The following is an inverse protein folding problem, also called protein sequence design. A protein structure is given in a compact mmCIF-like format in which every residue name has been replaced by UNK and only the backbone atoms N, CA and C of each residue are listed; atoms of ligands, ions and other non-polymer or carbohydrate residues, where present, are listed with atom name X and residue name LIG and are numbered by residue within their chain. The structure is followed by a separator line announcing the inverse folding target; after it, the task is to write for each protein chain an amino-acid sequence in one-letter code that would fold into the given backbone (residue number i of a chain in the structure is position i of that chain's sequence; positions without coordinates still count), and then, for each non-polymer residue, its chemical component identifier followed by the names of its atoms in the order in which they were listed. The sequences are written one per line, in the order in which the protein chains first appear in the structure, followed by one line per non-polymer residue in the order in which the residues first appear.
data_IF_388558976855
#
_entry.id   IF_388558976855
#
_cell.length_a   1.000
_cell.length_b   1.000
_cell.length_c   1.000
_cell.angle_alpha   90.00
_cell.angle_beta   90.00
_cell.angle_gamma   90.00
#
_symmetry.space_group_name_H-M   'P 1'
#
loop_
_entity.id
_entity.type
_entity.pdbx_description
1 polymer ?
#
# COMPACT_ATOMS: atom_id res chain seq x y z
N UNK A 1 3.57 41.46 -68.47
CA UNK A 1 2.84 39.90 -68.06
C UNK A 1 2.90 39.74 -67.16
N UNK A 2 2.23 39.96 -65.84
CA UNK A 2 2.36 39.38 -64.77
C UNK A 2 2.03 37.95 -64.11
N UNK A 3 3.06 37.44 -63.89
CA UNK A 3 2.85 36.18 -62.79
C UNK A 3 2.05 36.91 -61.93
N UNK A 4 0.65 35.74 -61.71
CA UNK A 4 -0.51 35.68 -60.52
C UNK A 4 0.48 34.78 -59.90
N UNK A 5 0.42 35.59 -58.00
CA UNK A 5 0.93 34.42 -57.07
C UNK A 5 -0.18 34.69 -56.46
N UNK A 6 -0.51 32.88 -56.47
CA UNK A 6 -2.17 32.58 -55.64
C UNK A 6 -1.89 32.42 -54.20
N UNK A 7 -1.79 33.40 -53.28
CA UNK A 7 -1.94 33.40 -52.25
C UNK A 7 -3.46 32.69 -51.66
N UNK A 8 -4.08 31.41 -51.70
CA UNK A 8 -5.19 31.08 -51.21
C UNK A 8 -5.39 31.62 -49.52
N UNK A 9 -6.04 32.70 -49.45
CA UNK A 9 -6.11 33.27 -48.25
C UNK A 9 -7.36 32.30 -47.51
N UNK A 10 -7.26 31.54 -46.64
CA UNK A 10 -8.73 30.60 -45.46
C UNK A 10 -9.12 31.53 -45.15
N UNK A 11 -10.55 31.52 -45.15
CA UNK A 11 -11.77 32.40 -44.42
C UNK A 11 -11.50 32.64 -43.30
N UNK A 12 -12.00 33.52 -42.75
CA UNK A 12 -12.24 34.17 -41.28
C UNK A 12 -12.37 33.74 -39.96
N UNK A 13 -11.79 33.07 -39.56
CA UNK A 13 -12.04 32.63 -37.92
C UNK A 13 -12.25 33.71 -37.39
N UNK A 14 -13.62 33.28 -36.77
CA UNK A 14 -13.90 34.37 -35.81
C UNK A 14 -13.10 34.45 -34.57
N UNK A 15 -12.85 36.11 -34.52
CA UNK A 15 -12.01 36.34 -33.35
C UNK A 15 -12.12 35.94 -32.34
N UNK A 16 -11.64 35.34 -31.58
CA UNK A 16 -11.37 34.52 -30.34
C UNK A 16 -10.54 35.54 -28.62
N UNK A 17 -11.44 35.35 -27.90
CA UNK A 17 -10.61 35.81 -26.50
C UNK A 17 -9.39 34.93 -26.19
N UNK A 18 -8.51 35.60 -25.79
CA UNK A 18 -7.42 35.44 -25.04
C UNK A 18 -7.71 34.68 -23.55
N UNK A 19 -7.20 33.80 -23.07
CA UNK A 19 -7.77 33.78 -21.71
C UNK A 19 -6.88 34.34 -20.90
N UNK A 20 -5.86 34.88 -21.11
CA UNK A 20 -4.77 35.73 -20.40
C UNK A 20 -5.16 36.93 -19.97
N UNK A 21 -5.35 37.66 -21.26
CA UNK A 21 -5.49 39.16 -21.63
C UNK A 21 -6.73 39.88 -21.78
N UNK A 22 -8.02 38.63 -22.14
CA UNK A 22 -8.88 38.91 -22.85
C UNK A 22 -9.27 39.79 -24.07
N UNK A 23 -7.78 39.89 -24.85
CA UNK A 23 -7.80 40.79 -26.07
C UNK A 23 -8.58 39.34 -27.47
N UNK A 24 -9.11 40.29 -28.17
CA UNK A 24 -9.49 39.34 -29.48
C UNK A 24 -8.29 38.86 -30.10
N UNK A 25 -8.01 37.82 -30.48
CA UNK A 25 -7.11 37.03 -31.51
C UNK A 25 -7.86 36.21 -32.26
N UNK A 26 -7.04 36.38 -33.62
CA UNK A 26 -7.49 35.74 -35.22
C UNK A 26 -6.57 34.25 -34.61
N UNK A 27 -4.77 34.37 -33.94
CA UNK A 27 -4.35 33.38 -33.83
C UNK A 27 -4.33 32.53 -32.20
N UNK A 28 -4.46 31.71 -31.87
CA UNK A 28 -4.98 31.03 -30.79
C UNK A 28 -3.98 30.15 -30.84
N UNK A 29 -2.63 29.79 -29.84
CA UNK A 29 -2.37 28.53 -29.40
C UNK A 29 -3.37 28.24 -28.47
N UNK A 30 -3.50 26.69 -28.03
CA UNK A 30 -4.19 25.95 -26.92
C UNK A 30 -3.32 25.49 -26.14
N UNK A 31 -3.83 25.90 -24.48
CA UNK A 31 -3.36 24.67 -23.21
C UNK A 31 -3.64 23.41 -23.58
N UNK A 32 -3.35 22.69 -22.55
CA UNK A 32 -3.86 20.97 -22.09
C UNK A 32 -5.31 21.23 -21.74
N UNK A 33 -5.51 22.12 -21.07
CA UNK A 33 -6.99 22.86 -20.68
C UNK A 33 -7.68 23.05 -21.80
N UNK A 34 -7.47 23.60 -22.82
CA UNK A 34 -8.55 23.71 -23.78
C UNK A 34 -8.47 25.62 -23.83
N UNK A 35 -7.46 26.13 -23.01
CA UNK A 35 -7.66 27.45 -22.34
C UNK A 35 -7.22 28.28 -24.52
N UNK A 36 -7.54 29.13 -24.77
CA UNK A 36 -7.08 29.67 -26.17
C UNK A 36 -5.91 31.21 -25.70
N UNK A 37 -4.73 31.16 -26.50
CA UNK A 37 -3.86 32.46 -25.81
C UNK A 37 -3.49 32.74 -27.18
N UNK A 38 -3.35 34.16 -26.99
CA UNK A 38 -2.59 34.98 -28.04
C UNK A 38 -1.04 34.81 -27.86
N UNK A 39 -0.60 34.97 -29.19
CA UNK A 39 0.65 34.44 -28.98
C UNK A 39 2.01 35.36 -28.17
N UNK A 40 1.53 36.62 -27.79
CA UNK A 40 2.51 37.33 -26.64
C UNK A 40 2.08 36.71 -25.42
N UNK A 41 0.50 36.47 -25.15
CA UNK A 41 0.12 35.66 -23.73
C UNK A 41 1.03 34.65 -23.84
N UNK A 42 1.68 33.81 -24.81
CA UNK A 42 2.14 31.90 -25.07
C UNK A 42 3.63 32.55 -24.63
N UNK A 43 4.11 33.17 -25.38
CA UNK A 43 5.96 33.58 -25.04
C UNK A 43 5.95 34.17 -23.94
N UNK A 44 5.23 35.05 -23.26
CA UNK A 44 5.42 36.08 -21.66
C UNK A 44 5.31 34.47 -20.60
N UNK A 45 4.28 34.10 -21.04
CA UNK A 45 3.72 32.97 -19.62
C UNK A 45 3.99 31.86 -19.86
N UNK A 46 4.07 31.28 -21.04
CA UNK A 46 4.16 29.48 -21.25
C UNK A 46 5.19 29.07 -21.77
N UNK A 47 5.74 27.88 -21.52
CA UNK A 47 6.65 27.02 -22.02
C UNK A 47 6.02 25.57 -22.60
N UNK A 48 6.79 25.05 -23.43
CA UNK A 48 6.28 24.32 -24.30
C UNK A 48 6.71 22.63 -23.28
N UNK A 49 5.98 21.77 -22.70
CA UNK A 49 5.87 20.94 -22.36
C UNK A 49 7.42 19.86 -23.38
N UNK A 50 8.32 19.23 -22.67
CA UNK A 50 9.47 18.94 -23.60
C UNK A 50 9.01 17.43 -24.34
N UNK A 51 7.97 16.63 -23.17
CA UNK A 51 7.54 15.21 -23.97
C UNK A 51 6.35 15.71 -24.36
N UNK A 52 5.53 15.74 -24.20
CA UNK A 52 3.98 15.75 -24.73
C UNK A 52 3.70 17.30 -25.76
N UNK A 53 4.73 18.17 -25.73
CA UNK A 53 4.71 19.60 -26.49
C UNK A 53 3.46 20.57 -25.99
N UNK A 54 3.22 20.32 -25.33
CA UNK A 54 1.77 20.45 -24.86
C UNK A 54 2.34 21.85 -24.20
N UNK A 55 1.97 22.94 -24.15
CA UNK A 55 1.72 24.49 -23.38
C UNK A 55 1.24 24.15 -21.92
N UNK A 56 2.09 24.81 -21.45
CA UNK A 56 2.40 24.88 -19.29
C UNK A 56 2.83 25.83 -19.43
N UNK A 57 2.05 26.40 -18.21
CA UNK A 57 2.42 27.49 -17.29
C UNK A 57 3.86 27.53 -17.31
N UNK A 58 4.97 28.58 -17.05
CA UNK A 58 5.48 28.70 -16.56
C UNK A 58 6.04 28.43 -15.20
N UNK A 59 5.14 29.12 -14.93
CA UNK A 59 4.97 28.51 -12.72
C UNK A 59 4.52 27.53 -12.45
N UNK A 60 3.87 26.68 -13.36
CA UNK A 60 3.21 25.34 -12.96
C UNK A 60 4.36 24.37 -13.61
N UNK A 61 5.29 24.93 -14.66
CA UNK A 61 5.76 24.05 -14.97
C UNK A 61 6.83 22.92 -14.12
N UNK A 62 7.36 22.05 -14.14
CA UNK A 62 8.05 21.40 -13.74
C UNK A 62 9.74 20.88 -14.06
N UNK A 63 10.47 21.11 -13.55
CA UNK A 63 12.00 20.59 -14.13
C UNK A 63 12.75 19.48 -14.00
N UNK A 64 13.08 19.13 -14.40
CA UNK A 64 14.50 17.43 -14.88
C UNK A 64 15.44 18.04 -15.44
N UNK A 65 16.26 17.73 -15.23
CA UNK A 65 17.91 18.32 -16.11
C UNK A 65 17.40 19.78 -16.66
N UNK A 66 17.33 20.44 -16.87
CA UNK A 66 17.04 21.95 -17.21
C UNK A 66 15.54 22.15 -18.54
N UNK A 67 14.92 20.71 -18.56
CA UNK A 67 14.09 20.75 -19.49
C UNK A 67 12.78 20.88 -18.54
N UNK A 68 11.28 21.51 -19.25
CA UNK A 68 10.56 21.58 -18.80
C UNK A 68 9.36 20.66 -18.91
N UNK A 69 8.28 20.27 -17.95
CA UNK A 69 7.42 19.35 -18.24
C UNK A 69 5.99 19.51 -17.68
N UNK A 70 5.32 19.27 -18.23
CA UNK A 70 3.72 19.21 -17.23
C UNK A 70 3.71 18.11 -16.29
N UNK A 71 2.92 18.18 -15.05
CA UNK A 71 2.53 17.11 -13.73
C UNK A 71 2.36 16.06 -14.80
N UNK A 72 1.55 15.51 -15.39
CA UNK A 72 1.46 14.21 -16.12
C UNK A 72 2.40 13.75 -16.61
N UNK A 73 3.65 14.33 -17.63
CA UNK A 73 4.42 13.97 -17.96
C UNK A 73 5.56 13.89 -17.07
N UNK A 74 5.95 14.61 -16.23
CA UNK A 74 6.74 14.76 -14.98
C UNK A 74 6.56 13.26 -14.29
N UNK A 75 5.35 12.33 -13.88
CA UNK A 75 4.67 11.70 -12.97
C UNK A 75 5.22 10.06 -14.18
N UNK A 76 4.82 10.19 -14.76
CA UNK A 76 5.12 9.07 -16.34
C UNK A 76 6.54 8.83 -16.14
N UNK A 77 7.49 9.62 -16.25
CA UNK A 77 8.89 9.51 -16.60
C UNK A 77 9.32 9.10 -14.86
N UNK A 78 8.85 9.08 -13.97
CA UNK A 78 9.04 8.67 -12.83
C UNK A 78 8.56 6.84 -12.21
N UNK A 79 7.60 6.76 -13.54
CA UNK A 79 7.08 5.43 -13.26
C UNK A 79 7.66 4.09 -14.08
N UNK A 80 8.03 5.15 -15.29
CA UNK A 80 8.73 4.36 -16.50
C UNK A 80 10.17 4.39 -16.35
N UNK A 81 10.66 4.99 -15.67
CA UNK A 81 12.82 5.09 -15.18
C UNK A 81 12.90 3.83 -14.00
N UNK A 82 12.19 3.38 -13.65
CA UNK A 82 11.67 1.77 -13.04
C UNK A 82 11.50 0.65 -13.09
N UNK A 83 11.46 0.20 -14.69
CA UNK A 83 11.57 -0.95 -15.21
C UNK A 83 12.94 -1.25 -15.66
N UNK A 84 13.55 -1.15 -15.17
CA UNK A 84 14.69 -1.50 -15.32
C UNK A 84 14.34 -3.43 -15.83
N UNK A 85 15.15 -4.07 -16.80
CA UNK A 85 15.00 -5.46 -17.34
C UNK A 85 15.94 -5.82 -15.99
N UNK A 86 15.30 -6.35 -15.32
CA UNK A 86 15.88 -7.01 -13.98
C UNK A 86 17.42 -7.93 -14.65
N UNK A 87 18.00 -7.47 -14.77
CA UNK A 87 19.18 -8.83 -15.28
C UNK A 87 18.93 -10.00 -14.83
N UNK A 88 18.84 -11.06 -14.94
CA UNK A 88 18.46 -12.37 -14.68
C UNK A 88 20.25 -12.95 -14.13
N UNK A 89 21.18 -12.37 -13.90
CA UNK A 89 22.57 -12.34 -13.00
C UNK A 89 21.84 -11.26 -11.48
N UNK A 90 21.51 -10.81 -12.05
CA UNK A 90 21.06 -9.39 -10.47
C UNK A 90 20.19 -10.23 -9.94
N UNK A 91 19.03 -11.27 -10.44
CA UNK A 91 17.62 -12.03 -9.81
C UNK A 91 18.67 -13.38 -9.37
N UNK A 92 19.30 -13.68 -9.74
CA UNK A 92 20.10 -15.05 -9.28
C UNK A 92 21.11 -14.62 -7.81
N UNK A 93 21.80 -13.77 -8.11
CA UNK A 93 22.27 -13.47 -7.23
C UNK A 93 21.82 -12.62 -6.03
N UNK A 94 20.77 -11.97 -6.01
CA UNK A 94 19.23 -11.54 -5.02
C UNK A 94 18.56 -12.70 -4.55
N UNK A 95 18.10 -13.77 -5.28
CA UNK A 95 18.00 -15.03 -4.57
C UNK A 95 19.05 -15.99 -3.65
N UNK A 96 20.64 -16.12 -4.10
CA UNK A 96 21.18 -16.55 -3.73
C UNK A 96 21.37 -15.90 -2.02
N UNK A 97 21.15 -14.36 -2.03
CA UNK A 97 21.73 -13.83 -1.04
C UNK A 97 20.23 -14.00 0.21
N UNK A 98 19.32 -13.97 -0.74
CA UNK A 98 17.88 -14.05 0.16
C UNK A 98 17.77 -15.59 1.20
N UNK A 99 18.48 -16.62 0.12
CA UNK A 99 18.65 -18.10 0.75
C UNK A 99 19.56 -17.67 1.89
N UNK A 100 20.56 -16.96 1.82
CA UNK A 100 21.85 -16.97 2.95
C UNK A 100 21.11 -16.71 3.47
N UNK A 101 20.35 -15.29 3.69
CA UNK A 101 20.37 -14.46 4.70
C UNK A 101 18.81 -15.39 5.31
N UNK A 102 17.95 -16.31 4.99
CA UNK A 102 16.86 -17.33 5.10
C UNK A 102 17.83 -18.40 6.23
N UNK A 103 18.54 -18.47 5.47
CA UNK A 103 19.25 -19.54 6.44
C UNK A 103 19.81 -19.18 7.78
N UNK A 104 20.47 -18.13 7.60
CA UNK A 104 21.31 -17.25 8.77
C UNK A 104 19.80 -16.85 9.69
N UNK A 105 18.71 -16.06 9.19
CA UNK A 105 17.88 -16.30 10.45
C UNK A 105 17.02 -17.25 10.87
N UNK A 106 17.15 -18.54 10.06
CA UNK A 106 16.88 -20.03 10.95
C UNK A 106 17.57 -19.95 11.75
N UNK A 107 19.16 -20.02 11.52
CA UNK A 107 19.91 -20.32 12.45
C UNK A 107 20.04 -19.26 13.92
N UNK A 108 19.98 -18.25 13.77
CA UNK A 108 19.83 -16.75 14.44
C UNK A 108 18.48 -17.76 15.35
N UNK A 109 17.29 -17.06 15.14
CA UNK A 109 16.38 -18.04 15.45
C UNK A 109 16.47 -19.34 16.58
N UNK A 110 16.54 -20.46 16.25
CA UNK A 110 16.72 -21.26 16.71
C UNK A 110 18.09 -21.19 17.90
N UNK A 111 19.19 -20.50 17.59
CA UNK A 111 19.72 -20.39 19.02
C UNK A 111 19.60 -19.42 20.13
N UNK A 112 18.33 -18.36 19.56
CA UNK A 112 17.58 -17.16 20.26
C UNK A 112 16.65 -18.20 20.86
N UNK A 113 15.92 -19.22 20.74
CA UNK A 113 15.14 -20.28 21.45
C UNK A 113 15.75 -21.01 22.23
N UNK A 114 17.26 -21.72 22.00
CA UNK A 114 17.51 -22.23 22.97
C UNK A 114 18.02 -21.32 24.22
N UNK A 115 19.18 -20.63 23.72
CA UNK A 115 18.81 -19.38 24.83
C UNK A 115 17.66 -18.78 26.04
N UNK A 116 16.84 -18.80 25.23
CA UNK A 116 15.79 -18.27 25.65
C UNK A 116 15.13 -19.40 26.61
N UNK A 117 15.10 -20.90 26.37
CA UNK A 117 15.13 -22.08 27.26
C UNK A 117 16.04 -22.34 28.64
N UNK A 118 16.62 -21.98 28.11
CA UNK A 118 18.57 -21.92 29.60
C UNK A 118 18.11 -20.89 30.54
N UNK A 119 17.39 -19.39 29.58
CA UNK A 119 16.89 -18.07 30.66
C UNK A 119 15.35 -18.33 31.33
N UNK A 120 14.49 -19.05 30.79
CA UNK A 120 13.61 -19.49 31.64
C UNK A 120 13.96 -20.40 32.70
N UNK A 121 14.61 -21.66 32.38
CA UNK A 121 15.92 -22.23 33.66
C UNK A 121 16.05 -21.82 34.34
N UNK A 122 16.81 -20.70 34.26
CA UNK A 122 18.06 -19.69 35.23
C UNK A 122 17.03 -18.32 35.81
N UNK A 123 15.61 -18.66 35.52
CA UNK A 123 14.71 -17.89 36.07
C UNK A 123 13.99 -18.44 36.56
N UNK A 124 13.68 -20.16 37.02
CA UNK A 124 12.68 -21.17 37.67
C UNK A 124 13.74 -20.92 39.49
N UNK A 125 12.64 -20.34 39.83
CA UNK A 125 13.19 -20.69 41.33
C UNK A 125 13.70 -19.23 41.99
N UNK A 126 13.85 -18.30 41.32
CA UNK A 126 14.04 -17.00 41.21
C UNK A 126 12.55 -16.51 41.82
N UNK A 127 12.93 -15.52 43.18
CA UNK A 127 11.68 -14.34 43.73
C UNK A 127 10.79 -13.57 42.45
N UNK A 128 9.51 -13.84 42.42
CA UNK A 128 9.12 -13.07 41.50
C UNK A 128 8.20 -11.53 41.63
N UNK A 129 8.11 -10.71 41.23
CA UNK A 129 7.96 -9.27 41.55
C UNK A 129 7.23 -8.78 39.95
N UNK A 130 5.76 -8.83 40.71
CA UNK A 130 4.61 -8.47 39.50
C UNK A 130 4.60 -9.69 38.58
N UNK A 131 4.40 -10.80 38.98
CA UNK A 131 4.48 -12.25 38.25
C UNK A 131 5.53 -12.15 37.25
N UNK A 132 6.91 -11.34 37.40
CA UNK A 132 7.86 -11.55 36.55
C UNK A 132 9.05 -11.43 37.04
N UNK A 133 10.20 -12.19 36.81
CA UNK A 133 11.84 -12.52 37.32
C UNK A 133 12.36 -11.36 36.41
N UNK A 134 13.45 -11.05 36.66
CA UNK A 134 14.59 -9.84 35.91
C UNK A 134 15.53 -10.31 35.93
N UNK A 135 16.65 -11.05 35.17
CA UNK A 135 18.03 -11.66 35.35
C UNK A 135 19.05 -10.19 34.74
N UNK A 136 19.66 -9.76 35.25
CA UNK A 136 20.59 -9.02 34.78
C UNK A 136 22.17 -9.20 34.84
N UNK A 137 22.35 -8.67 33.51
CA UNK A 137 24.35 -8.69 33.76
C UNK A 137 24.88 -8.04 33.09
N UNK A 138 25.47 -7.05 33.76
CA UNK A 138 26.13 -5.28 33.01
C UNK A 138 25.18 -4.85 33.28
N UNK A 139 24.97 -4.46 32.37
CA UNK A 139 24.44 -2.89 31.99
C UNK A 139 22.94 -3.67 31.03
N UNK A 140 22.81 -4.95 30.80
CA UNK A 140 21.70 -5.17 30.17
C UNK A 140 20.76 -5.75 31.17
N UNK A 141 19.26 -6.34 30.65
CA UNK A 141 18.42 -6.89 31.69
C UNK A 141 16.96 -7.86 30.78
N UNK A 142 16.93 -9.03 30.96
CA UNK A 142 15.93 -9.63 30.37
C UNK A 142 15.00 -10.17 31.52
N UNK A 143 13.41 -9.39 30.82
CA UNK A 143 12.25 -9.94 31.72
C UNK A 143 11.42 -10.79 31.36
N UNK A 144 11.62 -12.22 32.23
CA UNK A 144 10.42 -13.45 32.25
C UNK A 144 9.50 -12.94 32.81
N UNK A 145 8.32 -13.04 32.10
CA UNK A 145 7.19 -12.63 32.88
C UNK A 145 6.34 -13.96 32.43
N UNK A 146 5.32 -14.07 33.54
CA UNK A 146 4.66 -15.21 33.71
C UNK A 146 2.94 -14.62 33.29
N UNK A 147 2.34 -15.06 32.27
CA UNK A 147 1.31 -15.06 31.91
C UNK A 147 0.08 -16.37 32.18
N UNK A 148 -0.80 -16.79 33.68
CA UNK A 148 -1.29 -17.50 33.33
C UNK A 148 -2.92 -17.05 32.67
N UNK A 149 -2.93 -18.25 31.73
CA UNK A 149 -4.10 -17.33 31.52
C UNK A 149 -5.45 -18.85 31.39
N UNK A 150 -6.83 -18.48 32.02
CA UNK A 150 -7.49 -19.72 31.81
C UNK A 150 -8.45 -19.71 30.75
N UNK A 151 -8.40 -20.93 30.44
CA UNK A 151 -9.60 -21.35 29.16
C UNK A 151 -10.88 -22.01 29.28
N UNK A 152 -11.80 -21.37 30.02
CA UNK A 152 -13.41 -22.23 29.68
C UNK A 152 -13.89 -22.66 28.42
N UNK A 153 -13.84 -24.15 28.27
CA UNK A 153 -15.03 -24.28 27.76
C UNK A 153 -16.25 -23.65 27.32
N UNK A 154 -16.78 -23.71 25.90
CA UNK A 154 -17.73 -22.84 25.58
C UNK A 154 -19.33 -22.90 26.10
N UNK A 155 -18.95 -24.48 26.10
CA UNK A 155 -20.33 -25.30 26.41
C UNK A 155 -20.71 -25.21 28.61
N UNK A 156 -19.18 -25.53 29.05
CA UNK A 156 -18.94 -25.43 30.06
C UNK A 156 -19.46 -23.53 30.66
N UNK A 157 -18.64 -22.80 29.89
CA UNK A 157 -19.55 -21.58 30.41
C UNK A 157 -20.59 -21.17 29.87
N UNK A 158 -21.14 -21.46 29.43
CA UNK A 158 -22.91 -21.01 28.90
C UNK A 158 -23.52 -21.96 30.67
N UNK A 159 -23.40 -23.34 30.94
CA UNK A 159 -23.52 -23.80 31.90
C UNK A 159 -23.43 -22.92 32.94
N UNK A 160 -22.45 -22.08 33.42
CA UNK A 160 -21.74 -21.37 34.42
C UNK A 160 -23.01 -20.10 34.73
N UNK A 161 -22.81 -19.52 33.11
CA UNK A 161 -23.78 -18.36 32.76
C UNK A 161 -25.14 -18.66 33.46
N UNK A 162 -25.95 -19.67 33.59
CA UNK A 162 -27.13 -20.51 34.33
C UNK A 162 -27.16 -20.32 35.35
N UNK A 163 -25.90 -20.58 36.21
CA UNK A 163 -26.12 -21.21 37.55
C UNK A 163 -25.90 -20.01 38.05
N UNK A 164 -24.70 -18.98 37.65
CA UNK A 164 -24.06 -17.92 38.03
C UNK A 164 -25.82 -16.62 38.36
N UNK A 165 -26.76 -16.58 36.67
CA UNK A 165 -27.18 -15.83 36.45
C UNK A 165 -26.71 -14.51 35.82
N UNK A 166 -26.97 -13.80 35.00
CA UNK A 166 -26.37 -13.16 33.98
C UNK A 166 -25.67 -11.91 34.59
N UNK A 167 -26.17 -11.18 35.44
CA UNK A 167 -25.65 -10.16 36.30
C UNK A 167 -24.40 -10.20 37.35
N UNK A 168 -24.48 -11.70 37.57
CA UNK A 168 -22.92 -12.06 38.41
C UNK A 168 -21.71 -12.31 37.72
N UNK A 169 -22.64 -13.61 36.65
CA UNK A 169 -21.37 -13.62 35.43
C UNK A 169 -20.64 -12.38 34.49
N UNK A 170 -21.45 -11.51 34.44
CA UNK A 170 -20.76 -10.34 34.04
C UNK A 170 -19.86 -9.42 34.15
N UNK A 171 -20.25 -9.91 35.80
CA UNK A 171 -19.28 -9.16 36.68
C UNK A 171 -17.77 -9.79 36.92
N UNK A 172 -17.92 -11.11 36.73
CA UNK A 172 -16.38 -11.73 36.72
C UNK A 172 -15.79 -12.69 35.49
N UNK A 173 -17.02 -11.92 34.17
CA UNK A 173 -16.40 -12.97 33.39
C UNK A 173 -16.67 -11.80 31.65
N UNK A 174 -15.38 -11.01 30.98
CA UNK A 174 -15.85 -10.26 30.16
C UNK A 174 -16.20 -11.37 28.96
N UNK A 175 -17.23 -11.22 27.96
CA UNK A 175 -17.67 -12.24 26.43
C UNK A 175 -16.93 -11.37 25.98
N UNK A 176 -15.95 -11.88 25.22
CA UNK A 176 -15.64 -12.05 24.11
C UNK A 176 -15.35 -13.01 22.63
N UNK A 177 -16.36 -12.51 22.16
CA UNK A 177 -16.55 -13.04 20.70
C UNK A 177 -15.67 -12.69 19.51
N UNK A 178 -14.83 -14.04 19.24
CA UNK A 178 -13.76 -14.12 18.41
C UNK A 178 -14.50 -15.13 16.83
N UNK A 179 -14.77 -14.42 15.75
CA UNK A 179 -15.06 -15.35 14.51
C UNK A 179 -13.68 -15.80 13.73
N UNK A 180 -13.85 -16.95 13.71
CA UNK A 180 -12.39 -17.55 12.92
C UNK A 180 -12.85 -17.81 11.18
N UNK A 181 -12.98 -16.93 10.00
CA UNK A 181 -14.09 -16.96 9.26
C UNK A 181 -12.85 -18.58 8.35
N UNK A 182 -13.86 -19.40 7.67
CA UNK A 182 -13.52 -20.12 6.76
C UNK A 182 -13.54 -19.64 5.57
N UNK A 183 -12.66 -19.24 5.11
CA UNK A 183 -12.52 -18.35 3.53
C UNK A 183 -13.01 -18.64 2.53
N UNK A 184 -13.02 -20.25 2.52
CA UNK A 184 -13.76 -21.18 1.41
C UNK A 184 -15.34 -20.86 1.16
N UNK A 185 -15.25 -20.92 2.62
CA UNK A 185 -17.20 -21.26 2.71
C UNK A 185 -17.98 -19.83 2.30
N UNK A 186 -17.16 -18.69 2.76
CA UNK A 186 -17.23 -17.21 2.57
C UNK A 186 -17.12 -17.09 1.19
N UNK A 187 -16.50 -17.55 0.27
CA UNK A 187 -16.47 -16.94 -0.60
C UNK A 187 -17.64 -17.44 -1.65
N UNK A 188 -17.42 -19.02 -1.35
CA UNK A 188 -19.18 -19.53 -2.05
C UNK A 188 -20.29 -19.18 -1.52
N UNK A 189 -20.44 -18.55 -0.09
CA UNK A 189 -21.54 -17.97 0.32
C UNK A 189 -21.88 -16.71 -0.48
N UNK A 190 -20.47 -16.11 -0.67
CA UNK A 190 -20.61 -14.23 -1.52
C UNK A 190 -20.69 -14.53 -2.90
N UNK A 191 -20.57 -16.07 -3.48
CA UNK A 191 -20.61 -16.25 -5.44
C UNK A 191 -21.82 -16.53 -5.08
N UNK A 192 -22.91 -17.36 -3.73
CA UNK A 192 -24.16 -17.21 -4.67
C UNK A 192 -25.15 -16.38 -5.03
N UNK A 193 -25.91 -16.55 -6.07
CA UNK A 193 -26.90 -16.22 -6.79
C UNK A 193 -28.29 -15.54 -6.86
N UNK A 194 -28.39 -16.68 -5.50
CA UNK A 194 -29.54 -16.87 -4.72
C UNK A 194 -29.80 -15.30 -4.07
N UNK A 195 -30.98 -14.60 -4.31
CA UNK A 195 -31.82 -13.50 -3.71
C UNK A 195 -32.28 -13.34 -2.29
N UNK A 196 -32.48 -14.83 -1.64
CA UNK A 196 -33.10 -14.85 -0.38
C UNK A 196 -32.16 -14.84 0.92
N UNK A 197 -31.01 -14.46 0.65
CA UNK A 197 -29.89 -14.06 1.64
C UNK A 197 -28.95 -12.91 0.81
N UNK A 198 -29.46 -12.30 -0.01
CA UNK A 198 -28.90 -10.91 -0.22
C UNK A 198 -27.91 -9.66 0.68
N UNK A 199 -29.15 -9.91 1.00
CA UNK A 199 -28.45 -8.70 2.63
C UNK A 199 -27.77 -9.14 3.32
N UNK A 200 -27.71 -10.37 3.93
CA UNK A 200 -26.95 -11.06 4.55
C UNK A 200 -25.04 -11.20 3.53
N UNK A 201 -24.96 -11.14 2.21
CA UNK A 201 -23.76 -11.15 1.69
C UNK A 201 -23.35 -9.82 2.07
N UNK A 202 -24.36 -8.52 1.50
CA UNK A 202 -23.95 -7.17 1.40
C UNK A 202 -23.14 -6.85 2.61
N UNK A 203 -23.94 -7.20 3.90
CA UNK A 203 -23.43 -7.06 5.43
C UNK A 203 -22.25 -7.41 4.97
N UNK A 204 -21.64 -9.04 4.97
CA UNK A 204 -20.44 -9.58 5.11
C UNK A 204 -19.43 -8.94 4.15
N UNK A 205 -19.77 -8.55 3.04
CA UNK A 205 -18.75 -7.71 1.99
C UNK A 205 -18.52 -6.69 3.00
N UNK A 206 -19.33 -5.63 3.39
CA UNK A 206 -19.05 -4.54 4.58
C UNK A 206 -17.94 -4.18 5.42
N UNK A 207 -18.10 -6.17 5.84
CA UNK A 207 -17.58 -6.25 7.05
C UNK A 207 -16.17 -6.92 6.98
N UNK A 208 -16.02 -7.42 5.37
CA UNK A 208 -14.48 -8.30 5.17
C UNK A 208 -13.72 -6.79 4.85
N UNK A 209 -12.44 -6.85 5.20
CA UNK A 209 -11.26 -6.16 4.71
C UNK A 209 -10.24 -6.96 4.21
N UNK A 210 -10.40 -7.16 2.72
CA UNK A 210 -8.80 -8.26 2.22
C UNK A 210 -7.85 -7.08 2.23
N UNK A 211 -6.76 -7.43 2.65
CA UNK A 211 -5.35 -7.23 2.64
C UNK A 211 -4.90 -7.81 2.10
N UNK A 212 -4.19 -7.73 0.73
CA UNK A 212 -3.30 -8.85 0.07
C UNK A 212 -2.11 -8.54 0.87
N UNK A 213 -1.40 -9.36 1.51
CA UNK A 213 0.16 -9.62 1.66
C UNK A 213 0.88 -10.61 0.68
N UNK A 214 1.60 -10.10 -0.37
CA UNK A 214 2.51 -10.92 -0.61
C UNK A 214 3.30 -11.79 0.10
N UNK A 215 3.27 -12.66 0.27
CA UNK A 215 3.97 -13.80 1.02
C UNK A 215 5.60 -14.21 0.62
N UNK A 216 6.38 -14.53 0.60
CA UNK A 216 7.80 -15.42 -0.43
C UNK A 216 7.92 -16.07 1.01
N UNK A 217 8.11 -17.67 0.20
CA UNK A 217 8.54 -18.77 0.92
C UNK A 217 9.72 -19.19 0.31
N UNK A 218 10.26 -20.30 1.26
CA UNK A 218 11.57 -20.67 0.20
C UNK A 218 11.32 -22.12 0.16
N UNK A 219 11.13 -22.50 -0.64
CA UNK A 219 10.65 -23.77 -1.26
C UNK A 219 12.22 -24.59 -1.12
N UNK A 220 12.02 -26.36 -0.34
CA UNK A 220 13.39 -26.97 -0.38
C UNK A 220 13.20 -27.49 -1.96
N UNK A 221 14.62 -26.98 -2.36
CA UNK A 221 14.71 -28.06 -3.57
C UNK A 221 14.49 -29.67 -3.98
N UNK A 222 13.61 -29.99 -4.14
CA UNK A 222 13.54 -31.26 -4.73
C UNK A 222 14.37 -32.07 -5.93
N UNK A 223 15.00 -32.61 -5.32
CA UNK A 223 16.24 -33.43 -6.21
C UNK A 223 15.61 -34.74 -5.91
N UNK A 224 15.54 -35.18 -7.58
CA UNK A 224 15.24 -36.67 -8.13
C UNK A 224 16.32 -37.11 -7.91
#
# INVERSE_FOLDING_TARGET
MAARSDTSSSPDAAPVSCAECEQATTNAAMTLAGARLCADCVAAYYIACTDCGGLVAKDESLARDNLAYCSNCFSKTSEDAGAGVVDEGLIEALIAEYVSLHAEEKRISERLEVIKEQLKKAATGRHRVGNAVTLRAGDEAVRCSYRSSLKFDNEAAGTLSKLLGDEEFSTLFERKTSFNPIKDRIAEFLANPDDTQREAREAVRAALRETETVTLSVMPNRTK
#
